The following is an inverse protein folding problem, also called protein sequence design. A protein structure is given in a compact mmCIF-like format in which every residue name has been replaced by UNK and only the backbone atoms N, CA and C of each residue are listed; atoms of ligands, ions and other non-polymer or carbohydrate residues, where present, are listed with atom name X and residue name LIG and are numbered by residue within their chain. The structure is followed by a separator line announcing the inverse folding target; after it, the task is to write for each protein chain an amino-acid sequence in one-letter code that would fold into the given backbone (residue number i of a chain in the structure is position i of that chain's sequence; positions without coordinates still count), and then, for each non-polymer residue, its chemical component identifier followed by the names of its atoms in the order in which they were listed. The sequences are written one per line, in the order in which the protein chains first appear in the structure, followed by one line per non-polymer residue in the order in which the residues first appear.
data_IF_974050452807
#
_entry.id   IF_974050452807
#
_cell.length_a   1.000
_cell.length_b   1.000
_cell.length_c   1.000
_cell.angle_alpha   90.00
_cell.angle_beta   90.00
_cell.angle_gamma   90.00
#
_symmetry.space_group_name_H-M   'P 1'
#
loop_
_entity.id
_entity.type
_entity.pdbx_description
1 polymer ?
#
# COMPACT_ATOMS: atom_id res chain seq x y z
N UNK A 1 5.23 -8.09 0.44
CA UNK A 1 6.67 -9.18 0.18
C UNK A 1 7.09 -9.71 1.56
N UNK A 2 7.70 -10.89 0.58
CA UNK A 2 8.02 -11.86 2.29
C UNK A 2 9.41 -12.52 1.50
N UNK A 3 9.30 -13.69 1.13
CA UNK A 3 10.85 -14.38 0.42
C UNK A 3 10.68 -13.85 -0.90
N UNK A 4 9.80 -13.50 -1.20
CA UNK A 4 9.37 -13.17 -2.63
C UNK A 4 8.39 -11.86 -2.53
N UNK A 5 8.61 -11.10 -4.34
CA UNK A 5 7.59 -9.88 -3.68
C UNK A 5 6.81 -10.18 -5.14
N UNK A 6 5.27 -9.56 -4.64
CA UNK A 6 4.42 -9.75 -5.65
C UNK A 6 3.84 -8.61 -5.59
N UNK A 7 3.21 -8.48 -6.88
CA UNK A 7 1.95 -7.16 -6.86
C UNK A 7 0.71 -7.69 -7.03
N UNK A 8 -0.05 -7.61 -5.73
CA UNK A 8 -1.32 -7.37 -5.32
C UNK A 8 -2.49 -6.74 -5.75
N UNK A 9 -2.12 -5.76 -6.24
CA UNK A 9 -3.44 -4.92 -6.61
C UNK A 9 -2.71 -3.97 -7.83
N UNK A 10 -3.43 -3.57 -8.46
CA UNK A 10 -3.20 -2.54 -9.77
C UNK A 10 -3.19 -1.22 -9.05
N UNK A 11 -2.66 -0.58 -9.58
CA UNK A 11 -2.52 1.01 -9.68
C UNK A 11 -4.22 1.32 -10.07
N UNK A 12 -4.85 2.11 -8.73
CA UNK A 12 -6.67 2.30 -9.01
C UNK A 12 -6.65 3.51 -7.94
N UNK A 13 -7.98 4.31 -8.51
CA UNK A 13 -8.12 5.15 -7.73
C UNK A 13 -9.59 4.87 -6.50
N UNK A 14 -9.70 3.10 -6.96
CA UNK A 14 -11.01 2.33 -5.94
C UNK A 14 -10.77 1.84 -4.65
N UNK A 15 -10.29 2.65 -3.95
CA UNK A 15 -10.21 2.73 -2.75
C UNK A 15 -10.67 1.20 -2.06
N UNK A 16 -11.85 1.07 -2.18
CA UNK A 16 -13.07 -0.19 -1.59
C UNK A 16 -12.46 -1.39 -2.53
N UNK A 17 -11.87 -1.64 -3.37
CA UNK A 17 -11.25 -2.46 -4.33
C UNK A 17 -9.90 -2.96 -3.59
N UNK A 18 -8.50 -1.99 -3.07
CA UNK A 18 -8.10 -2.22 -2.16
C UNK A 18 -7.81 -2.83 -0.96
N UNK A 19 -8.61 -2.15 -0.05
CA UNK A 19 -9.32 -2.68 0.79
C UNK A 19 -9.75 -4.42 0.62
N UNK A 20 -10.67 -4.56 -0.11
CA UNK A 20 -11.06 -5.44 -0.27
C UNK A 20 -9.45 -6.83 -0.74
N UNK A 21 -8.58 -6.38 -1.51
CA UNK A 21 -7.66 -6.68 -1.80
C UNK A 21 -6.51 -7.03 -0.47
N UNK A 22 -6.67 -6.30 0.43
CA UNK A 22 -5.80 -6.24 2.14
C UNK A 22 -6.30 -7.22 2.61
N UNK A 23 -7.91 -7.44 2.86
CA UNK A 23 -8.36 -8.54 3.27
C UNK A 23 -7.99 -9.64 3.34
N UNK A 24 -7.27 -9.72 1.76
CA UNK A 24 -7.18 -11.39 1.30
C UNK A 24 -5.60 -11.64 2.25
N UNK A 25 -4.92 -10.32 2.07
CA UNK A 25 -3.38 -10.81 2.68
C UNK A 25 -3.26 -11.67 3.62
N UNK A 26 -2.75 -12.67 4.27
CA UNK A 26 -2.88 -13.78 5.12
C UNK A 26 -1.40 -13.78 5.36
N UNK A 27 -0.83 -13.40 6.54
CA UNK A 27 -0.07 -13.62 6.86
C UNK A 27 0.39 -15.77 7.42
N UNK A 28 2.04 -15.89 6.67
CA UNK A 28 1.73 -17.39 7.30
C UNK A 28 2.31 -17.81 8.37
N UNK A 29 1.19 -19.06 9.02
CA UNK A 29 0.90 -19.37 9.76
C UNK A 29 1.43 -20.78 10.12
N UNK A 30 2.32 -21.56 11.33
CA UNK A 30 2.84 -22.83 11.27
C UNK A 30 1.27 -23.64 11.43
N UNK A 31 1.61 -24.90 10.59
CA UNK A 31 0.88 -26.03 10.44
C UNK A 31 1.34 -27.06 11.40
N UNK A 32 0.69 -27.54 12.55
CA UNK A 32 1.64 -28.39 13.24
C UNK A 32 0.52 -29.66 13.32
N UNK A 33 1.04 -30.92 13.19
CA UNK A 33 0.45 -32.49 13.17
C UNK A 33 -0.18 -32.42 14.54
N UNK A 34 -0.79 -33.70 14.41
CA UNK A 34 -1.45 -34.57 15.60
C UNK A 34 -0.53 -34.79 16.81
N UNK A 35 0.71 -34.67 16.32
CA UNK A 35 1.76 -34.37 17.64
C UNK A 35 2.68 -33.27 17.66
N UNK A 36 2.11 -31.64 17.45
CA UNK A 36 2.66 -30.76 17.72
C UNK A 36 3.58 -30.35 16.44
N UNK A 37 3.86 -30.79 15.60
CA UNK A 37 5.23 -31.21 14.86
C UNK A 37 4.94 -29.95 14.49
N UNK A 38 5.73 -28.74 13.70
CA UNK A 38 5.31 -28.01 12.27
C UNK A 38 5.75 -28.94 11.42
N UNK A 39 4.49 -28.96 10.00
CA UNK A 39 4.69 -29.68 8.97
C UNK A 39 4.89 -28.87 7.61
N UNK A 40 5.41 -27.69 7.88
CA UNK A 40 5.28 -26.73 6.74
C UNK A 40 6.46 -25.36 7.06
N UNK A 41 7.46 -25.94 7.75
CA UNK A 41 8.66 -25.33 8.14
C UNK A 41 9.31 -24.51 7.31
N UNK A 42 9.93 -25.36 6.14
CA UNK A 42 10.59 -24.80 4.46
C UNK A 42 9.92 -23.78 4.40
N UNK A 43 8.69 -24.12 4.21
CA UNK A 43 7.15 -22.69 3.17
C UNK A 43 7.01 -22.02 4.31
N UNK A 44 7.72 -22.12 5.69
CA UNK A 44 7.40 -20.63 6.69
C UNK A 44 8.19 -20.11 6.32
N UNK A 45 9.52 -20.91 6.70
CA UNK A 45 10.95 -19.99 6.41
C UNK A 45 10.95 -18.94 5.25
N UNK A 46 10.71 -20.00 3.74
CA UNK A 46 10.52 -19.16 2.61
C UNK A 46 9.39 -17.58 2.30
N UNK A 47 8.60 -18.44 2.87
CA UNK A 47 7.42 -17.04 3.12
C UNK A 47 7.74 -16.04 3.98
N UNK A 48 8.72 -15.83 5.49
CA UNK A 48 8.60 -14.95 6.44
C UNK A 48 10.16 -14.68 6.19
N UNK A 49 10.97 -14.88 5.14
CA UNK A 49 12.39 -14.34 4.81
C UNK A 49 11.51 -12.69 4.03
N UNK A 50 12.41 -11.63 3.72
CA UNK A 50 12.38 -10.10 3.61
C UNK A 50 13.04 -10.25 1.93
N UNK A 51 12.67 -10.00 0.88
CA UNK A 51 12.88 -9.59 -0.04
C UNK A 51 12.55 -8.05 -0.36
N UNK A 52 13.93 -7.12 0.45
CA UNK A 52 13.29 -5.46 0.23
C UNK A 52 13.43 -4.98 -1.52
N UNK A 53 14.76 -5.75 -2.00
CA UNK A 53 15.26 -5.09 -3.50
C UNK A 53 14.38 -5.59 -4.21
N UNK A 54 13.91 -6.76 -4.61
CA UNK A 54 12.98 -7.17 -5.42
C UNK A 54 11.60 -6.35 -5.31
N UNK A 55 10.75 -6.10 -4.42
CA UNK A 55 9.73 -5.49 -3.94
C UNK A 55 9.62 -4.17 -4.40
N UNK A 56 11.12 -3.11 -4.16
CA UNK A 56 11.15 -2.13 -4.55
C UNK A 56 11.30 -2.50 -5.94
N UNK A 57 12.06 -2.96 -6.62
CA UNK A 57 11.84 -3.34 -8.38
C UNK A 57 10.76 -3.10 -9.08
N UNK A 58 10.26 -4.21 -8.07
CA UNK A 58 8.51 -4.42 -8.45
C UNK A 58 7.81 -3.12 -8.74
N UNK A 59 7.73 -2.03 -7.68
CA UNK A 59 7.26 -0.99 -7.11
C UNK A 59 7.59 -0.10 -8.27
N UNK A 60 8.72 0.15 -8.84
CA UNK A 60 9.24 0.63 -9.74
C UNK A 60 8.96 0.34 -11.06
N UNK A 61 9.02 -0.70 -11.30
CA UNK A 61 7.87 -1.49 -12.72
C UNK A 61 6.77 -0.68 -12.75
N UNK A 62 6.06 -1.04 -11.71
CA UNK A 62 5.00 -0.47 -11.85
C UNK A 62 4.75 1.23 -12.24
N UNK A 63 5.42 1.93 -11.49
CA UNK A 63 5.25 3.37 -11.54
C UNK A 63 6.34 4.40 -12.23
N UNK A 64 6.83 3.77 -13.07
CA UNK A 64 8.03 4.00 -14.39
C UNK A 64 7.44 4.66 -15.47
N UNK A 65 6.28 4.50 -15.71
CA UNK A 65 5.74 4.82 -17.12
C UNK A 65 4.54 5.18 -16.62
N UNK A 66 3.85 5.87 -15.20
CA UNK A 66 2.97 6.23 -14.88
C UNK A 66 3.14 8.02 -15.28
N UNK A 67 2.52 8.80 -16.15
CA UNK A 67 2.90 10.15 -16.01
C UNK A 67 2.06 10.95 -14.95
N UNK A 68 2.53 11.16 -13.87
CA UNK A 68 2.28 11.60 -12.36
C UNK A 68 3.57 12.62 -12.29
N UNK A 69 2.90 13.96 -11.64
CA UNK A 69 3.85 14.63 -11.22
C UNK A 69 4.76 14.61 -10.31
N UNK A 70 4.48 13.61 -8.80
CA UNK A 70 5.21 12.92 -8.04
C UNK A 70 5.31 11.53 -8.03
N UNK A 71 6.13 10.46 -7.93
CA UNK A 71 5.96 9.09 -7.55
C UNK A 71 5.90 8.78 -6.59
N UNK A 72 6.15 8.26 -5.75
CA UNK A 72 5.99 7.59 -4.69
C UNK A 72 5.62 6.39 -3.83
N UNK A 73 6.85 5.70 -3.71
CA UNK A 73 7.26 4.30 -2.52
C UNK A 73 7.23 4.36 -1.31
N UNK A 74 6.22 3.76 -0.88
CA UNK A 74 5.95 4.15 0.58
C UNK A 74 6.43 2.41 1.28
N UNK A 75 7.67 2.22 1.94
CA UNK A 75 8.53 0.98 1.92
C UNK A 75 8.14 1.12 3.54
N UNK A 76 7.22 -0.22 3.56
CA UNK A 76 7.58 -0.63 5.01
C UNK A 76 7.69 -1.71 5.51
N UNK A 77 8.66 -1.77 6.46
CA UNK A 77 9.61 -3.11 6.84
C UNK A 77 10.42 -2.47 8.11
N UNK A 78 10.00 -4.40 8.52
CA UNK A 78 10.06 -4.59 9.98
C UNK A 78 11.57 -5.50 10.78
N UNK A 79 12.77 -5.72 9.53
CA UNK A 79 13.60 -6.95 9.29
C UNK A 79 14.52 -6.23 8.02
N UNK A 80 15.63 -6.95 8.28
CA UNK A 80 16.77 -6.96 7.01
C UNK A 80 16.32 -7.66 5.79
N UNK A 81 17.07 -7.25 5.06
CA UNK A 81 17.03 -8.50 3.69
C UNK A 81 17.41 -9.81 3.96
N UNK A 82 16.51 -10.75 3.78
CA UNK A 82 17.06 -12.02 4.53
C UNK A 82 17.10 -12.39 2.71
N UNK A 83 15.93 -12.69 1.65
CA UNK A 83 15.87 -13.37 0.23
C UNK A 83 15.46 -12.37 -0.32
N UNK A 84 15.38 -12.68 -1.82
CA UNK A 84 15.49 -11.92 -2.85
C UNK A 84 16.28 -12.11 -3.70
N UNK A 85 16.68 -11.42 -4.98
CA UNK A 85 17.42 -11.52 -6.24
C UNK A 85 18.21 -10.23 -6.07
N UNK A 86 17.46 -9.48 -6.35
CA UNK A 86 18.33 -8.13 -6.17
C UNK A 86 18.55 -7.30 -4.75
N UNK A 87 19.49 -6.81 -4.83
CA UNK A 87 20.39 -5.97 -3.33
C UNK A 87 18.72 -4.44 -3.61
N UNK A 88 18.91 -4.33 -2.44
CA UNK A 88 18.02 -2.82 -1.83
C UNK A 88 18.48 -1.66 -2.99
N UNK A 89 20.21 -1.46 -3.00
CA UNK A 89 20.94 -0.44 -3.32
C UNK A 89 20.31 -0.48 -4.94
N UNK A 90 20.33 -1.93 -5.48
CA UNK A 90 19.82 -1.48 -7.07
C UNK A 90 18.46 -1.34 -6.94
N UNK A 91 17.43 -1.61 -6.22
CA UNK A 91 16.19 -1.31 -5.98
C UNK A 91 16.46 0.75 -6.01
N UNK A 92 16.72 0.68 -4.89
CA UNK A 92 17.41 2.26 -4.75
C UNK A 92 17.65 3.35 -6.20
N UNK A 93 18.68 2.64 -6.97
CA UNK A 93 19.12 3.44 -8.21
C UNK A 93 18.11 3.09 -9.11
N UNK A 94 17.66 1.85 -9.37
CA UNK A 94 16.19 2.17 -10.25
C UNK A 94 15.53 3.29 -9.94
N UNK A 95 14.40 3.22 -8.86
CA UNK A 95 13.45 4.37 -8.12
C UNK A 95 14.63 5.77 -8.93
N UNK A 96 15.51 5.65 -8.11
CA UNK A 96 16.29 7.18 -8.46
C UNK A 96 16.15 7.17 -9.93
N UNK A 97 16.57 6.72 -10.98
CA UNK A 97 16.54 6.96 -12.24
C UNK A 97 15.62 7.63 -12.89
N UNK A 98 14.06 6.84 -12.36
CA UNK A 98 13.14 6.72 -13.03
C UNK A 98 12.44 8.31 -11.97
N UNK A 99 13.03 8.69 -11.16
CA UNK A 99 12.00 10.05 -10.29
C UNK A 99 11.26 9.37 -9.71
N UNK A 100 11.24 8.24 -9.17
CA UNK A 100 10.64 8.10 -8.09
C UNK A 100 11.25 8.27 -6.81
N UNK A 101 10.05 8.55 -5.46
CA UNK A 101 10.73 8.57 -4.19
C UNK A 101 10.69 7.27 -3.56
N UNK A 102 11.66 7.07 -2.28
CA UNK A 102 10.99 6.10 -1.37
C UNK A 102 11.08 6.46 -0.08
N UNK A 103 9.94 6.64 0.49
CA UNK A 103 9.41 7.13 1.96
C UNK A 103 9.77 5.27 2.50
N UNK A 104 10.83 5.21 3.60
CA UNK A 104 11.25 3.81 3.70
C UNK A 104 10.52 4.27 5.26
N UNK A 105 9.82 3.06 5.98
CA UNK A 105 9.34 3.41 7.82
C UNK A 105 9.82 2.06 8.28
N UNK A 106 10.38 1.74 9.04
CA UNK A 106 10.94 1.30 10.15
C UNK A 106 9.74 0.83 11.15
N UNK A 107 9.40 -0.72 11.09
CA UNK A 107 8.44 -0.97 12.27
C UNK A 107 8.92 -1.84 13.14
N UNK A 108 8.96 -1.28 14.00
CA UNK A 108 9.50 -2.14 15.48
C UNK A 108 10.65 -1.65 15.92
N UNK A 109 11.12 -2.43 17.11
CA UNK A 109 12.25 -1.54 17.87
C UNK A 109 13.47 -2.58 17.66
N UNK A 110 14.64 -2.08 17.57
CA UNK A 110 15.77 -2.78 17.52
C UNK A 110 15.97 -3.46 19.28
N UNK A 111 15.83 -4.72 19.63
CA UNK A 111 16.10 -5.34 20.67
C UNK A 111 15.34 -6.95 20.91
N UNK A 112 15.43 -7.35 21.85
CA UNK A 112 15.07 -8.96 22.50
C UNK A 112 13.76 -9.35 22.37
N UNK A 113 12.84 -9.44 21.57
CA UNK A 113 11.52 -9.73 21.02
C UNK A 113 11.46 -11.51 21.40
N UNK A 114 10.38 -11.93 22.45
CA UNK A 114 9.74 -13.17 22.78
C UNK A 114 9.28 -14.39 21.64
N UNK A 115 9.90 -14.94 20.86
CA UNK A 115 9.84 -15.95 19.67
C UNK A 115 8.94 -17.28 20.66
N UNK A 116 7.99 -18.00 19.56
CA UNK A 116 7.40 -19.14 20.09
C UNK A 116 8.74 -19.96 19.31
N UNK A 117 9.17 -20.82 20.35
CA UNK A 117 10.07 -22.03 19.60
C UNK A 117 9.64 -23.32 20.52
N UNK A 118 10.28 -24.55 19.42
CA UNK A 118 9.82 -25.80 20.13
C UNK A 118 11.28 -26.43 21.13
N UNK A 119 11.04 -26.77 22.06
CA UNK A 119 12.25 -26.96 23.14
C UNK A 119 12.90 -28.83 22.33
N UNK A 120 13.10 -29.03 22.66
CA UNK A 120 13.96 -30.62 22.63
C UNK A 120 13.15 -31.89 23.19
N UNK A 121 12.13 -31.29 23.75
CA UNK A 121 10.92 -32.62 24.19
C UNK A 121 9.67 -31.92 23.38
N UNK A 122 9.43 -31.23 22.68
CA UNK A 122 8.26 -30.72 21.86
C UNK A 122 7.60 -29.60 22.43
N UNK A 123 7.87 -28.60 23.57
CA UNK A 123 7.23 -28.28 23.91
C UNK A 123 7.37 -26.69 23.35
N UNK A 124 6.58 -25.76 23.79
CA UNK A 124 6.55 -24.37 23.24
C UNK A 124 6.88 -23.89 24.06
N UNK A 125 8.13 -22.62 24.31
CA UNK A 125 8.77 -22.16 24.70
C UNK A 125 9.18 -20.48 24.30
N UNK A 126 9.19 -19.50 24.66
CA UNK A 126 9.32 -18.83 24.44
C UNK A 126 10.78 -18.18 24.51
N UNK A 127 11.27 -18.06 23.48
CA UNK A 127 13.23 -17.81 22.95
C UNK A 127 13.21 -16.46 23.03
N UNK A 128 13.83 -15.63 23.66
CA UNK A 128 14.10 -14.27 23.31
C UNK A 128 15.46 -14.64 22.27
N UNK A 129 14.61 -13.60 20.98
CA UNK A 129 15.29 -13.31 19.61
C UNK A 129 15.96 -12.30 19.20
N UNK A 130 16.87 -11.88 19.12
CA UNK A 130 17.13 -10.57 18.81
C UNK A 130 16.47 -10.03 17.27
N UNK A 131 16.09 -9.25 17.51
CA UNK A 131 15.26 -8.66 16.16
C UNK A 131 15.84 -7.24 15.72
N UNK A 132 16.61 -7.22 14.91
CA UNK A 132 17.09 -6.14 14.31
C UNK A 132 16.66 -5.48 13.18
N UNK A 133 16.56 -4.21 13.64
CA UNK A 133 15.47 -3.10 12.23
C UNK A 133 16.84 -3.10 11.14
N UNK A 134 16.40 -3.01 10.37
CA UNK A 134 17.79 -2.77 9.39
C UNK A 134 17.78 -1.24 8.98
N UNK A 135 17.79 -0.34 10.40
CA UNK A 135 17.58 1.04 9.42
C UNK A 135 18.78 1.77 9.11
N UNK A 136 20.00 0.94 8.36
CA UNK A 136 21.11 1.23 7.48
C UNK A 136 20.47 1.38 6.13
N UNK A 137 20.13 0.23 5.79
CA UNK A 137 19.63 -0.11 4.26
C UNK A 137 17.91 0.99 4.13
N UNK A 138 17.16 1.10 5.07
CA UNK A 138 16.00 1.76 5.05
C UNK A 138 16.68 2.90 5.01
N UNK A 139 17.21 4.00 5.26
CA UNK A 139 17.78 5.37 5.37
C UNK A 139 18.56 4.86 3.84
N UNK A 140 18.73 4.46 3.62
CA UNK A 140 19.88 4.04 2.17
C UNK A 140 19.17 4.72 0.91
N UNK A 141 18.18 3.78 1.60
CA UNK A 141 17.21 3.66 -0.09
C UNK A 141 16.37 4.93 0.16
N UNK A 142 15.96 5.66 1.18
CA UNK A 142 15.32 6.61 1.04
C UNK A 142 16.17 7.65 0.26
N UNK A 143 17.64 7.95 1.34
CA UNK A 143 18.56 9.23 0.86
C UNK A 143 18.84 8.80 -0.55
N UNK A 144 18.97 7.84 -0.93
CA UNK A 144 19.34 7.48 -2.55
C UNK A 144 17.99 8.30 -3.46
N UNK A 145 17.17 8.13 -2.91
CA UNK A 145 16.09 8.18 -4.04
C UNK A 145 15.35 10.23 -3.45
N UNK A 146 16.08 10.89 -2.34
CA UNK A 146 15.46 11.86 -2.15
C UNK A 146 13.98 11.95 -1.53
N UNK A 147 14.09 10.95 -0.52
CA UNK A 147 12.70 10.50 0.11
C UNK A 147 13.35 11.21 1.68
N UNK A 148 12.75 10.16 2.21
CA UNK A 148 12.89 9.87 3.92
C UNK A 148 12.60 8.64 4.53
N UNK A 149 13.20 8.71 5.40
CA UNK A 149 13.35 7.39 6.33
C UNK A 149 12.51 7.96 7.69
N UNK A 150 11.83 6.71 8.13
CA UNK A 150 11.00 6.97 9.48
C UNK A 150 10.84 5.57 10.33
N UNK A 151 10.82 5.68 11.78
CA UNK A 151 11.01 4.70 12.70
C UNK A 151 9.20 5.20 13.21
N UNK A 152 8.36 3.94 12.96
CA UNK A 152 7.00 3.94 13.66
C UNK A 152 6.95 2.65 14.89
N UNK A 153 7.57 2.86 15.93
CA UNK A 153 6.86 2.22 17.33
C UNK A 153 6.06 1.49 17.74
N UNK A 154 4.62 2.31 17.34
CA UNK A 154 3.48 1.89 17.42
C UNK A 154 2.65 2.62 16.42
N UNK A 155 1.36 1.93 15.98
CA UNK A 155 -0.01 2.02 15.62
C UNK A 155 0.18 3.77 15.29
N UNK A 156 0.30 4.43 16.44
CA UNK A 156 -0.47 6.23 16.28
C UNK A 156 1.13 6.47 15.52
N UNK A 157 2.32 6.12 15.85
CA UNK A 157 3.37 7.01 15.34
C UNK A 157 3.16 6.62 13.60
N UNK A 158 2.70 5.40 13.68
CA UNK A 158 2.53 5.06 11.73
C UNK A 158 1.57 5.75 11.70
N UNK A 159 0.54 6.00 12.00
CA UNK A 159 -0.71 7.15 11.48
C UNK A 159 0.20 8.44 11.10
N UNK A 160 1.14 9.37 12.28
CA UNK A 160 1.56 10.47 12.27
C UNK A 160 2.65 10.23 10.85
N UNK A 161 3.56 9.01 10.90
CA UNK A 161 4.56 9.45 9.49
C UNK A 161 3.48 9.64 8.23
N UNK A 162 2.30 8.63 8.24
CA UNK A 162 1.29 8.85 6.76
C UNK A 162 0.86 10.11 6.99
N UNK A 163 0.85 10.90 7.64
CA UNK A 163 -0.12 12.17 7.40
C UNK A 163 1.09 13.34 7.23
N UNK A 164 2.37 13.22 7.72
CA UNK A 164 3.66 14.02 7.22
C UNK A 164 4.30 13.46 5.76
N UNK A 165 4.20 12.06 5.77
CA UNK A 165 4.55 11.80 4.23
C UNK A 165 3.26 12.56 2.85
N UNK A 166 1.97 13.15 3.69
CA UNK A 166 1.05 13.17 2.71
C UNK A 166 0.85 14.97 2.44
N UNK A 167 1.69 15.33 4.13
CA UNK A 167 2.20 16.99 3.56
C UNK A 167 3.31 17.69 2.82
N UNK A 168 4.68 16.39 2.57
CA UNK A 168 5.68 16.82 1.89
C UNK A 168 5.23 16.79 0.49
N UNK A 169 4.16 15.79 0.07
CA UNK A 169 3.94 15.54 -1.24
C UNK A 169 2.87 16.26 -1.74
N UNK A 170 1.88 16.99 -0.95
CA UNK A 170 0.95 18.01 -0.93
C UNK A 170 1.61 18.97 -1.50
N UNK A 171 2.58 19.46 -0.36
CA UNK A 171 3.35 20.96 -0.87
C UNK A 171 3.91 20.81 -2.48
N UNK A 172 4.25 19.64 -3.00
CA UNK A 172 4.83 19.53 -4.14
C UNK A 172 4.39 19.58 -4.87
N UNK A 173 3.00 18.94 -4.73
CA UNK A 173 1.77 19.05 -6.05
C UNK A 173 1.02 20.50 -6.03
N UNK A 174 1.17 21.27 -5.43
CA UNK A 174 0.12 22.51 -5.36
C UNK A 174 0.30 23.22 -6.40
N UNK A 175 -0.53 23.01 -7.61
CA UNK A 175 -0.37 23.63 -9.11
C UNK A 175 -1.88 22.95 -9.84
N UNK A 176 -2.64 22.25 -9.40
CA UNK A 176 -3.70 22.37 -10.38
C UNK A 176 -4.97 21.48 -8.59
N UNK A 177 -5.34 22.83 -9.06
CA UNK A 177 -7.47 22.36 -8.42
C UNK A 177 -7.35 21.13 -9.06
N UNK A 178 -8.06 20.31 -8.78
CA UNK A 178 -8.92 19.17 -9.00
C UNK A 178 -10.25 19.69 -9.08
N UNK A 179 -10.67 20.70 -10.41
CA UNK A 179 -12.68 21.23 -10.21
C UNK A 179 -13.05 19.29 -10.25
N UNK A 180 -13.59 18.80 -8.67
CA UNK A 180 -14.21 17.64 -9.08
C UNK A 180 -15.83 18.12 -9.32
N UNK A 181 -16.05 17.92 -10.56
CA UNK A 181 -17.53 18.48 -11.03
C UNK A 181 -18.17 17.28 -10.98
N UNK A 182 -19.17 18.12 -9.75
CA UNK A 182 -20.59 17.54 -9.03
C UNK A 182 -21.12 17.68 -10.34
N UNK A 183 -21.57 16.58 -10.47
CA UNK A 183 -23.03 16.69 -11.53
C UNK A 183 -24.12 16.91 -11.53
N UNK A 184 -24.52 18.62 -11.38
CA UNK A 184 -25.98 18.91 -11.49
C UNK A 184 -27.30 18.83 -12.48
N UNK A 185 -26.79 17.83 -13.22
CA UNK A 185 -27.80 17.67 -14.69
C UNK A 185 -28.90 17.41 -14.05
N UNK A 186 -29.40 16.93 -12.52
CA UNK A 186 -30.18 15.94 -11.99
C UNK A 186 -31.60 17.31 -11.93
N UNK A 187 -30.62 18.66 -11.23
CA UNK A 187 -31.34 19.43 -11.17
C UNK A 187 -32.11 20.68 -12.38
N UNK A 188 -31.53 20.13 -13.73
CA UNK A 188 -32.34 20.51 -14.44
C UNK A 188 -32.98 19.45 -15.14
N UNK A 189 -32.60 18.21 -15.21
CA UNK A 189 -33.28 17.32 -15.98
C UNK A 189 -34.75 17.59 -15.88
N UNK A 190 -35.09 17.11 -14.31
CA UNK A 190 -36.41 17.33 -14.06
C UNK A 190 -36.97 18.42 -13.98
N UNK A 191 -36.98 19.88 -14.12
CA UNK A 191 -38.01 20.99 -14.52
C UNK A 191 -38.01 20.80 -15.77
N UNK A 192 -36.92 20.52 -16.97
CA UNK A 192 -37.00 19.93 -18.33
C UNK A 192 -38.34 19.26 -18.64
N UNK A 193 -38.36 17.95 -17.89
CA UNK A 193 -39.54 17.18 -17.97
C UNK A 193 -40.57 17.05 -17.33
N UNK A 194 -40.49 18.22 -16.52
CA UNK A 194 -42.10 18.54 -16.07
C UNK A 194 -42.56 19.67 -17.09
N UNK A 195 -41.69 20.38 -17.13
CA UNK A 195 -42.56 21.80 -18.61
C UNK A 195 -42.63 20.78 -19.85
N UNK A 196 -42.13 19.69 -20.23
CA UNK A 196 -42.61 19.04 -21.79
C UNK A 196 -44.09 18.03 -21.20
N UNK A 197 -44.22 17.73 -19.90
CA UNK A 197 -45.23 16.80 -19.41
C UNK A 197 -46.66 18.01 -18.93
N UNK A 198 -45.55 18.95 -19.03
CA UNK A 198 -47.39 20.24 -18.89
C UNK A 198 -47.26 20.95 -20.38
N UNK A 199 -47.09 20.80 -21.34
CA UNK A 199 -47.27 21.22 -22.40
C UNK A 199 -47.95 20.14 -23.36
N UNK A 200 -47.48 18.90 -22.82
CA UNK A 200 -48.61 17.79 -23.52
C UNK A 200 -49.73 17.87 -22.91
N UNK A 201 -50.04 18.09 -21.51
CA UNK A 201 -50.93 17.96 -20.82
C UNK A 201 -52.34 19.01 -21.27
N UNK A 202 -51.41 20.52 -21.58
CA UNK A 202 -52.56 21.81 -21.57
C UNK A 202 -52.37 21.46 -23.30
N UNK A 203 -51.53 21.17 -24.57
CA UNK A 203 -52.15 20.67 -25.44
C UNK A 203 -53.56 19.77 -25.87
N UNK A 204 -53.16 18.95 -25.07
CA UNK A 204 -54.73 18.05 -25.22
C UNK A 204 -55.90 18.40 -24.50
N UNK A 205 -55.37 19.10 -23.62
CA UNK A 205 -56.92 19.71 -22.53
C UNK A 205 -57.21 20.84 -23.07
N UNK A 206 -56.31 21.92 -22.57
CA UNK A 206 -57.44 23.68 -22.81
C UNK A 206 -56.83 24.22 -24.34
N UNK A 207 -56.15 24.08 -24.78
CA UNK A 207 -55.12 24.32 -26.19
C UNK A 207 -55.38 23.68 -27.07
N UNK A 208 -56.57 22.24 -27.46
CA UNK A 208 -56.38 21.51 -28.30
C UNK A 208 -57.14 22.14 -29.50
N UNK A 209 -56.56 23.14 -30.49
CA UNK A 209 -57.03 23.54 -31.80
C UNK A 209 -57.43 22.15 -32.88
N UNK A 210 -58.67 22.76 -32.67
CA UNK A 210 -59.29 21.77 -33.66
C UNK A 210 -59.21 22.21 -35.02
N UNK A 211 -58.94 21.32 -35.88
CA UNK A 211 -59.17 21.40 -37.41
C UNK A 211 -60.11 22.55 -38.18
#
# INVERSE_FOLDING_TARGET
FGGYAEAKAPLTLDHGALLQVLDTVNIPRPVTDSRGRVVNEQLLEEEMATAIGDAVLIAVDRLKDVKAKSKVIILLSDGEQTAGIAEPQQGAEAAKAFGIKIYSIGVGTTGSAPFPATDGFGRSVLVRQHVRLDEATLKMLADTTGGKFFNAQDTQALVDVYAEIDQLEKTLSEGRVYTEYQEMYRYMMFPGLALILLEIVLSSTRFRSLP
#
